data_IF_328369080219
#
_entry.id   IF_328369080219
#
_cell.length_a   1.000
_cell.length_b   1.000
_cell.length_c   1.000
_cell.angle_alpha   90.00
_cell.angle_beta   90.00
_cell.angle_gamma   90.00
#
_symmetry.space_group_name_H-M   'P 1'
#
loop_
_entity.id
_entity.type
_entity.pdbx_description
1 polymer ?
#
# COMPACT_ATOMS: atom_id res chain seq x y z
N UNK A 1 -12.00 11.09 7.34
CA UNK A 1 -10.80 9.88 6.89
C UNK A 1 -9.15 10.09 7.55
N UNK A 2 -8.80 11.16 7.72
CA UNK A 2 -7.31 11.72 7.96
C UNK A 2 -7.54 11.36 9.13
N UNK A 3 -8.50 12.33 10.20
CA UNK A 3 -8.70 11.85 11.32
C UNK A 3 -8.64 10.86 12.04
N UNK A 4 -9.49 9.55 11.21
CA UNK A 4 -9.23 8.18 11.60
C UNK A 4 -8.23 7.86 11.53
N UNK A 5 -7.62 7.67 10.80
CA UNK A 5 -6.09 7.20 10.02
C UNK A 5 -5.16 7.86 11.39
N UNK A 6 -5.39 9.14 11.65
CA UNK A 6 -4.17 9.75 12.36
C UNK A 6 -4.37 9.29 13.91
N UNK A 7 -5.67 9.59 14.32
CA UNK A 7 -5.83 8.82 15.65
C UNK A 7 -4.84 7.51 15.48
N UNK A 8 -5.68 6.16 14.98
CA UNK A 8 -5.38 4.98 14.91
C UNK A 8 -3.62 4.86 14.53
N UNK A 9 -2.67 5.69 14.27
CA UNK A 9 -1.72 5.68 14.04
C UNK A 9 -0.80 5.96 15.19
N UNK A 10 -2.07 7.11 15.92
CA UNK A 10 -1.29 7.84 17.40
C UNK A 10 -1.35 7.22 18.17
N UNK A 11 -1.91 6.03 18.45
CA UNK A 11 -2.40 5.30 19.53
C UNK A 11 -0.93 4.74 19.82
N UNK A 12 -0.16 4.10 18.64
CA UNK A 12 1.19 3.11 18.51
C UNK A 12 2.31 3.91 19.75
N UNK A 13 2.51 5.33 18.86
CA UNK A 13 3.67 5.43 20.57
C UNK A 13 3.48 5.42 21.42
N UNK A 14 2.06 5.54 21.76
CA UNK A 14 1.37 5.83 23.52
C UNK A 14 1.13 4.47 23.73
N UNK A 15 1.16 3.16 23.39
CA UNK A 15 1.04 2.16 23.87
C UNK A 15 2.17 1.37 25.02
N UNK A 16 3.27 1.70 24.43
CA UNK A 16 4.30 1.05 25.52
C UNK A 16 4.43 -0.41 25.09
N UNK A 17 4.18 -0.83 23.85
CA UNK A 17 4.58 -1.88 23.57
C UNK A 17 5.38 -2.49 22.23
N UNK A 18 6.44 -3.38 22.99
CA UNK A 18 7.63 -3.21 22.28
C UNK A 18 7.30 -4.06 21.17
N UNK A 19 6.70 -4.72 20.16
CA UNK A 19 6.52 -5.31 19.00
C UNK A 19 5.59 -5.00 18.38
N UNK A 20 5.58 -4.66 16.97
CA UNK A 20 4.65 -3.97 16.19
C UNK A 20 4.52 -4.83 15.00
N UNK A 21 3.63 -5.83 14.19
CA UNK A 21 3.77 -6.53 13.20
C UNK A 21 2.72 -5.94 11.81
N UNK A 22 3.29 -5.86 10.91
CA UNK A 22 2.51 -5.24 9.46
C UNK A 22 1.53 -5.18 9.88
N UNK A 23 0.43 -6.49 10.06
CA UNK A 23 -1.13 -6.47 10.28
C UNK A 23 -1.67 -5.71 10.84
N UNK A 24 -0.92 -4.69 12.47
CA UNK A 24 -1.53 -3.92 12.87
C UNK A 24 -2.27 -2.49 12.27
N UNK A 25 -1.50 -2.79 11.19
CA UNK A 25 -1.58 -1.68 10.34
C UNK A 25 -2.86 -1.41 9.41
N UNK A 26 -3.46 -2.84 9.75
CA UNK A 26 -4.45 -2.81 8.15
C UNK A 26 -5.46 -1.86 8.67
N UNK A 27 -6.35 -1.66 10.00
CA UNK A 27 -7.68 -0.68 10.41
C UNK A 27 -6.55 0.56 10.19
N UNK A 28 -6.06 1.41 10.31
CA UNK A 28 -5.08 2.57 9.95
C UNK A 28 -5.16 2.71 8.36
N UNK A 29 -4.68 1.68 7.36
CA UNK A 29 -4.76 1.33 6.09
C UNK A 29 -5.88 1.41 5.62
N UNK A 30 -7.24 0.83 5.89
CA UNK A 30 -8.38 0.99 5.46
C UNK A 30 -8.99 2.66 5.49
N UNK A 31 -8.60 3.27 6.47
CA UNK A 31 -9.13 4.57 6.37
C UNK A 31 -8.23 5.61 5.51
N UNK A 32 -6.73 5.41 5.57
CA UNK A 32 -6.20 5.70 4.82
C UNK A 32 -6.91 5.40 3.20
N UNK A 33 -7.00 4.00 2.83
CA UNK A 33 -7.41 3.55 1.20
C UNK A 33 -8.97 4.79 0.97
N UNK A 34 -9.68 4.88 2.19
CA UNK A 34 -10.87 5.78 2.06
C UNK A 34 -10.44 7.29 1.73
N UNK A 35 -9.53 7.75 2.20
CA UNK A 35 -8.55 9.28 1.62
C UNK A 35 -8.37 9.17 0.27
N UNK A 36 -7.94 8.07 0.21
CA UNK A 36 -6.93 7.78 -1.22
C UNK A 36 -8.29 7.89 -2.39
N UNK A 37 -9.34 7.41 -1.88
CA UNK A 37 -10.40 7.20 -3.12
C UNK A 37 -10.93 8.45 -2.97
N UNK A 38 -11.25 9.17 -2.07
CA UNK A 38 -11.70 10.69 -1.96
C UNK A 38 -10.85 11.54 -2.91
N UNK A 39 -9.38 11.57 -2.87
CA UNK A 39 -8.10 12.13 -3.39
C UNK A 39 -8.22 11.65 -5.11
N UNK A 40 -8.57 10.79 -5.24
CA UNK A 40 -8.95 10.20 -6.84
C UNK A 40 -9.88 11.06 -7.26
N UNK A 41 -11.29 10.73 -6.71
CA UNK A 41 -12.35 11.23 -7.35
C UNK A 41 -12.21 12.90 -7.50
N UNK A 42 -11.60 13.56 -6.33
CA UNK A 42 -11.41 14.94 -6.71
C UNK A 42 -10.28 14.84 -7.99
N UNK A 43 -9.56 14.21 -8.11
CA UNK A 43 -8.51 14.39 -9.07
C UNK A 43 -9.20 13.61 -10.49
N UNK A 44 -9.95 12.59 -10.66
CA UNK A 44 -10.97 12.04 -12.05
C UNK A 44 -11.70 13.61 -13.04
N UNK A 45 -12.52 14.18 -11.67
CA UNK A 45 -13.01 15.56 -12.04
C UNK A 45 -12.68 16.93 -12.32
N UNK A 46 -10.95 16.73 -12.47
CA UNK A 46 -10.38 17.70 -12.73
C UNK A 46 -10.91 17.94 -14.27
N UNK A 47 -10.52 19.11 -14.36
CA UNK A 47 -10.83 19.55 -16.04
C UNK A 47 -9.36 20.28 -16.64
N UNK A 48 -8.37 20.06 -15.93
CA UNK A 48 -7.02 20.35 -16.05
C UNK A 48 -6.11 19.23 -16.61
N UNK A 49 -5.19 19.44 -17.64
CA UNK A 49 -4.01 18.75 -17.98
C UNK A 49 -3.43 17.42 -16.91
N UNK A 50 -4.13 17.35 -15.77
CA UNK A 50 -4.05 16.43 -14.97
C UNK A 50 -4.95 15.45 -14.73
N UNK A 51 -5.75 15.63 -14.83
CA UNK A 51 -7.24 14.54 -14.72
C UNK A 51 -6.64 13.41 -14.97
N UNK A 52 -5.83 13.06 -16.29
CA UNK A 52 -5.31 11.33 -16.31
C UNK A 52 -4.38 10.80 -15.09
N UNK A 53 -4.10 11.60 -14.42
CA UNK A 53 -3.41 11.03 -13.12
C UNK A 53 -3.98 10.30 -12.29
N UNK A 54 -5.17 10.21 -12.35
CA UNK A 54 -6.45 9.51 -11.91
C UNK A 54 -6.47 7.74 -12.53
N UNK A 55 -6.58 7.78 -13.65
CA UNK A 55 -6.65 6.53 -13.84
C UNK A 55 -5.33 6.03 -14.08
N UNK A 56 -4.10 6.63 -14.06
CA UNK A 56 -2.87 6.32 -14.38
C UNK A 56 -2.31 5.83 -12.82
N UNK A 57 -2.76 6.55 -11.90
CA UNK A 57 -2.37 6.03 -10.17
C UNK A 57 -3.27 4.20 -10.45
N UNK A 58 -4.83 4.16 -11.06
CA UNK A 58 -5.27 3.25 -10.57
C UNK A 58 -4.34 1.82 -11.37
N UNK A 59 -4.44 2.31 -12.72
CA UNK A 59 -3.22 1.29 -13.54
C UNK A 59 -1.93 0.85 -13.07
N UNK A 60 -1.27 1.87 -12.29
CA UNK A 60 -0.10 1.72 -11.58
C UNK A 60 -0.20 0.66 -9.94
N UNK A 61 -1.54 0.86 -9.59
CA UNK A 61 -2.03 0.22 -8.63
C UNK A 61 -1.97 -1.21 -8.68
N UNK A 62 -2.65 -1.22 -10.33
CA UNK A 62 -3.31 -3.14 -10.40
C UNK A 62 -1.66 -3.54 -11.15
N UNK A 63 -0.83 -2.63 -11.76
CA UNK A 63 0.19 -3.16 -12.58
C UNK A 63 1.49 -3.44 -11.40
N UNK A 64 1.28 -2.82 -10.21
CA UNK A 64 2.26 -3.14 -9.42
C UNK A 64 1.45 -4.43 -8.22
N UNK A 65 0.41 -4.73 -8.22
CA UNK A 65 -0.21 -6.13 -7.57
C UNK A 65 0.09 -7.39 -8.85
N UNK A 66 0.14 -7.20 -9.75
CA UNK A 66 0.02 -8.27 -10.68
C UNK A 66 1.25 -8.46 -10.49
N UNK A 67 2.43 -7.64 -10.99
CA UNK A 67 4.22 -7.64 -10.44
C UNK A 67 4.44 -8.45 -9.45
N UNK A 68 3.55 -8.14 -8.16
CA UNK A 68 4.06 -8.33 -6.84
C UNK A 68 3.21 -10.31 -6.42
N UNK A 69 2.09 -10.13 -6.98
CA UNK A 69 0.99 -11.23 -7.15
C UNK A 69 1.91 -13.37 -6.69
N UNK A 70 3.23 -13.08 -7.56
CA UNK A 70 3.69 -14.06 -7.41
C UNK A 70 4.09 -14.64 -5.91
N UNK A 71 4.54 -13.54 -5.41
CA UNK A 71 5.35 -13.38 -4.19
C UNK A 71 4.05 -13.51 -2.77
N UNK A 72 3.32 -13.01 -2.83
CA UNK A 72 1.68 -12.99 -2.39
C UNK A 72 1.09 -14.09 -2.07
N UNK A 73 1.04 -14.70 -3.38
CA UNK A 73 0.21 -15.70 -3.56
C UNK A 73 0.83 -17.57 -3.28
N UNK A 74 2.31 -17.10 -3.12
CA UNK A 74 2.94 -18.32 -2.74
C UNK A 74 3.37 -19.26 -3.79
N UNK A 75 2.88 -18.40 -5.36
CA UNK A 75 3.26 -18.82 -6.34
C UNK A 75 4.37 -19.45 -6.38
N UNK A 76 4.99 -20.98 -6.85
CA UNK A 76 6.46 -21.16 -7.56
C UNK A 76 7.57 -20.64 -8.28
N UNK A 77 8.24 -19.70 -7.38
CA UNK A 77 8.90 -18.75 -7.92
C UNK A 77 10.07 -19.69 -9.16
N UNK A 78 10.58 -18.97 -10.37
CA UNK A 78 11.67 -19.53 -10.63
C UNK A 78 13.11 -20.03 -9.71
N UNK A 79 14.07 -20.91 -10.26
CA UNK A 79 15.36 -21.13 -9.75
C UNK A 79 15.51 -21.30 -8.64
N UNK A 80 14.72 -21.73 -7.51
CA UNK A 80 14.62 -21.83 -5.79
C UNK A 80 14.85 -21.03 -5.33
N UNK A 81 16.04 -21.32 -4.27
CA UNK A 81 15.83 -20.45 -3.27
C UNK A 81 17.48 -19.85 -3.36
N UNK A 82 17.45 -18.46 -3.50
CA UNK A 82 16.80 -17.07 -3.12
C UNK A 82 16.18 -16.23 -4.15
N UNK A 83 15.27 -16.83 -5.04
CA UNK A 83 14.49 -16.19 -6.20
C UNK A 83 13.57 -15.05 -5.48
N UNK A 84 12.91 -15.24 -4.44
CA UNK A 84 12.44 -14.17 -3.91
C UNK A 84 12.59 -12.79 -3.42
N UNK A 85 14.12 -13.07 -3.54
CA UNK A 85 14.62 -11.55 -3.39
C UNK A 85 14.50 -10.46 -4.31
N UNK A 86 14.56 -10.66 -5.32
CA UNK A 86 14.12 -9.94 -6.99
C UNK A 86 13.14 -8.99 -6.43
N UNK A 87 11.83 -9.33 -5.46
CA UNK A 87 10.94 -7.99 -5.15
C UNK A 87 11.34 -8.05 -3.81
N UNK A 88 12.89 -7.90 -3.07
CA UNK A 88 13.15 -7.33 -1.58
C UNK A 88 13.56 -5.77 -2.78
N UNK A 89 13.06 -4.73 -2.92
CA UNK A 89 13.59 -3.70 -3.68
C UNK A 89 14.27 -2.82 -2.51
N UNK A 90 13.66 -2.69 -1.29
CA UNK A 90 14.37 -1.86 -0.06
C UNK A 90 15.33 -3.12 0.62
N UNK A 91 16.47 -2.73 1.40
CA UNK A 91 17.65 -3.27 2.13
C UNK A 91 16.63 -3.86 3.45
N UNK A 92 15.68 -2.97 3.89
CA UNK A 92 14.69 -3.70 5.14
C UNK A 92 13.46 -4.64 4.83
N UNK A 93 13.33 -4.96 3.55
CA UNK A 93 12.76 -6.11 3.24
C UNK A 93 13.62 -7.67 3.16
N UNK A 94 14.72 -7.41 3.37
CA UNK A 94 15.31 -9.08 3.41
C UNK A 94 16.10 -9.24 4.76
#
# INVERSE_FOLDING_TARGET
FVALYAVCLGMWPLSGKPIQFIYHYLLPSTFMMAALALALEDLWHRRDRWHWLAPAALVLSFAMFAWFYPIISGWPLCCGRPSYQFWMWLGSWR
#
